data_IF_070777722226
#
_entry.id   IF_070777722226
#
_cell.length_a   1.000
_cell.length_b   1.000
_cell.length_c   1.000
_cell.angle_alpha   90.00
_cell.angle_beta   90.00
_cell.angle_gamma   90.00
#
_symmetry.space_group_name_H-M   'P 1'
#
loop_
_entity.id
_entity.type
_entity.pdbx_description
1 polymer ?
#
# COMPACT_ATOMS: atom_id res chain seq x y z
N UNK A 1 12.63 6.86 -8.35
CA UNK A 1 12.28 6.10 -7.75
C UNK A 1 11.42 7.07 -6.91
N UNK A 2 10.70 6.86 -6.35
CA UNK A 2 9.80 7.61 -4.93
C UNK A 2 10.13 6.73 -3.79
N UNK A 3 10.93 7.71 -3.06
CA UNK A 3 11.25 7.28 -1.35
C UNK A 3 9.48 6.89 -0.43
N UNK A 4 9.72 5.67 0.26
CA UNK A 4 8.47 6.15 1.30
C UNK A 4 8.75 4.65 1.89
N UNK A 5 8.16 4.64 2.44
CA UNK A 5 7.50 3.61 3.54
C UNK A 5 6.02 3.42 4.10
N UNK A 6 6.14 1.83 4.77
CA UNK A 6 4.72 1.71 5.27
C UNK A 6 4.70 1.20 6.86
N UNK A 7 3.96 2.68 6.98
CA UNK A 7 4.00 2.53 8.44
C UNK A 7 2.73 1.90 9.40
N UNK A 8 3.40 0.82 10.32
CA UNK A 8 2.48 0.01 11.19
C UNK A 8 1.82 1.10 12.33
N UNK A 9 0.42 1.32 12.40
CA UNK A 9 -0.30 2.19 13.10
C UNK A 9 -0.62 1.65 14.17
N UNK A 10 -0.68 2.21 15.72
CA UNK A 10 -1.49 1.44 17.04
C UNK A 10 -3.37 0.76 16.45
N UNK A 11 -2.82 -0.20 16.43
CA UNK A 11 -4.46 -0.86 16.09
C UNK A 11 -5.26 -0.20 14.66
N UNK A 12 -4.78 0.49 13.78
CA UNK A 12 -5.60 1.04 13.09
C UNK A 12 -5.17 0.61 11.40
N UNK A 13 -4.09 -0.57 11.81
CA UNK A 13 -3.53 -0.81 9.80
C UNK A 13 -2.47 -0.76 9.49
N UNK A 14 -2.14 -0.31 8.60
CA UNK A 14 -0.86 0.29 7.90
C UNK A 14 -1.80 1.73 6.96
N UNK A 15 -0.27 2.58 6.80
CA UNK A 15 -0.31 3.78 6.10
C UNK A 15 1.05 3.73 5.51
N UNK A 16 0.79 3.98 4.07
CA UNK A 16 2.63 4.30 3.47
C UNK A 16 2.50 5.69 3.13
N UNK A 17 3.54 6.42 3.89
CA UNK A 17 3.72 7.27 3.48
C UNK A 17 4.69 7.39 1.86
N UNK A 18 4.33 8.42 1.05
CA UNK A 18 5.61 8.54 -0.25
C UNK A 18 6.19 9.39 -0.70
N UNK A 19 7.09 9.53 -1.39
CA UNK A 19 8.05 11.07 -0.92
C UNK A 19 8.04 11.83 0.05
N UNK A 20 8.88 10.46 1.34
CA UNK A 20 9.20 11.12 2.29
C UNK A 20 10.94 11.25 2.27
N UNK A 21 11.25 12.54 3.21
CA UNK A 21 12.61 12.66 3.18
C UNK A 21 12.79 12.05 4.99
N UNK A 22 12.28 11.91 5.76
CA UNK A 22 12.52 10.86 6.75
C UNK A 22 11.54 9.86 7.31
N UNK A 23 12.05 9.09 7.62
CA UNK A 23 11.38 7.56 8.41
C UNK A 23 10.24 8.54 9.53
N UNK A 24 9.21 7.35 9.76
CA UNK A 24 8.50 7.68 10.44
C UNK A 24 8.19 6.36 11.26
N UNK A 25 8.20 6.90 13.05
CA UNK A 25 8.09 6.36 13.86
C UNK A 25 6.71 5.17 13.89
N UNK A 26 7.28 3.85 14.32
CA UNK A 26 6.01 3.03 13.89
C UNK A 26 5.08 3.00 15.68
N UNK A 27 4.29 2.50 15.50
CA UNK A 27 3.03 2.49 16.30
C UNK A 27 2.14 3.77 17.00
N UNK A 28 2.80 4.93 16.19
CA UNK A 28 1.81 6.32 16.33
C UNK A 28 0.24 6.20 15.77
N UNK A 29 -0.20 6.88 16.47
CA UNK A 29 -2.02 6.64 16.19
C UNK A 29 -2.07 6.94 14.40
N UNK A 30 -3.25 6.89 13.63
CA UNK A 30 -3.42 7.12 12.51
C UNK A 30 -3.18 8.61 12.25
N UNK A 31 -4.05 8.76 13.33
CA UNK A 31 -3.74 10.52 13.30
C UNK A 31 -2.80 11.30 12.74
N UNK A 32 -1.57 10.86 13.68
CA UNK A 32 -0.34 11.19 14.04
C UNK A 32 0.78 10.84 13.15
N UNK A 33 0.23 9.35 12.17
CA UNK A 33 1.20 9.03 11.43
C UNK A 33 0.73 10.06 9.96
N UNK A 34 -0.39 10.20 9.79
CA UNK A 34 -0.86 11.21 8.19
C UNK A 34 -0.30 12.40 9.11
N UNK A 35 -0.39 12.99 9.74
CA UNK A 35 0.22 14.17 10.12
C UNK A 35 1.68 14.36 9.98
N UNK A 36 2.52 13.08 10.59
CA UNK A 36 3.71 13.44 10.65
C UNK A 36 4.44 12.79 8.60
N UNK A 37 3.70 12.58 7.71
CA UNK A 37 3.91 12.00 6.28
C UNK A 37 3.44 13.75 6.11
N UNK A 38 2.81 14.42 6.34
CA UNK A 38 2.13 15.42 5.11
C UNK A 38 2.83 17.02 6.16
N UNK A 39 3.74 16.99 7.21
CA UNK A 39 4.49 17.62 7.72
C UNK A 39 5.86 17.65 7.13
N UNK A 40 6.38 16.53 6.08
CA UNK A 40 7.38 16.58 4.94
C UNK A 40 6.76 16.45 4.05
N UNK A 41 5.91 17.06 3.55
CA UNK A 41 5.17 17.35 2.16
C UNK A 41 4.67 15.93 1.84
N UNK A 42 4.66 14.87 2.70
CA UNK A 42 4.49 13.58 1.82
C UNK A 42 3.22 13.29 1.69
N UNK A 43 2.84 12.14 0.50
CA UNK A 43 1.64 11.99 0.23
C UNK A 43 0.94 10.80 1.21
N UNK A 44 -0.09 10.76 1.38
CA UNK A 44 -0.45 9.36 2.45
C UNK A 44 -1.24 8.42 1.33
N UNK A 45 -0.98 7.48 1.02
CA UNK A 45 -1.38 6.58 0.55
C UNK A 45 -2.00 5.42 1.62
N UNK A 46 -3.11 4.71 0.97
CA UNK A 46 -3.99 3.84 2.32
C UNK A 46 -3.68 2.78 1.43
N UNK A 47 -2.67 1.58 2.02
CA UNK A 47 -2.74 0.27 0.97
C UNK A 47 -4.12 -0.58 1.89
N UNK A 48 -4.39 -1.47 1.00
CA UNK A 48 -5.43 -2.66 1.51
C UNK A 48 -6.27 -2.35 2.11
N UNK A 49 -7.13 -1.80 2.12
CA UNK A 49 -7.94 -0.97 3.35
C UNK A 49 -9.36 -1.62 3.91
N UNK A 50 -9.73 -2.70 3.09
CA UNK A 50 -10.92 -3.49 3.35
C UNK A 50 -10.08 -5.20 3.55
N UNK A 51 -8.73 -5.60 3.50
CA UNK A 51 -8.60 -6.77 3.95
C UNK A 51 -7.98 -7.24 5.34
N UNK A 52 -9.53 -7.69 6.14
CA UNK A 52 -9.91 -7.98 7.42
C UNK A 52 -9.15 -9.88 7.59
N UNK A 53 -8.31 -10.17 6.80
CA UNK A 53 -7.25 -10.40 7.04
C UNK A 53 -5.95 -10.63 7.95
N UNK A 54 -5.45 -9.11 7.97
CA UNK A 54 -5.24 -8.40 8.69
C UNK A 54 -5.73 -7.36 9.52
N UNK A 55 -4.83 -6.09 10.35
CA UNK A 55 -5.37 -5.15 10.88
C UNK A 55 -5.41 -4.10 9.70
N UNK A 56 -6.76 -3.43 10.13
CA UNK A 56 -7.35 -2.28 9.02
C UNK A 56 -7.80 -1.51 9.65
N UNK A 57 -8.36 0.04 9.14
CA UNK A 57 -8.43 0.85 9.69
C UNK A 57 -9.83 0.50 10.18
N UNK A 58 -10.84 1.37 11.11
CA UNK A 58 -12.16 0.85 10.88
C UNK A 58 -12.83 2.08 10.46
N UNK A 59 -13.74 1.74 9.68
CA UNK A 59 -14.88 2.68 9.07
C UNK A 59 -15.08 4.63 8.93
N UNK A 60 -14.74 4.45 10.91
CA UNK A 60 -15.19 5.66 11.15
C UNK A 60 -13.58 6.42 11.25
N UNK A 61 -12.68 5.81 11.52
CA UNK A 61 -11.18 6.08 11.11
C UNK A 61 -10.68 6.63 9.35
N UNK A 62 -11.44 5.86 8.96
CA UNK A 62 -11.58 5.89 6.97
C UNK A 62 -12.09 7.28 7.07
N UNK A 63 -13.63 7.21 6.94
CA UNK A 63 -14.46 8.54 6.68
C UNK A 63 -13.98 9.75 7.51
N UNK A 64 -13.42 9.48 8.58
CA UNK A 64 -12.99 10.99 9.44
C UNK A 64 -11.63 11.41 8.73
N UNK A 65 -10.81 10.59 7.95
CA UNK A 65 -9.84 11.09 7.49
C UNK A 65 -9.24 11.16 6.04
N UNK A 66 -10.55 11.17 5.23
CA UNK A 66 -11.28 10.78 3.79
C UNK A 66 -9.97 11.95 2.74
N UNK A 67 -10.04 13.27 3.79
CA UNK A 67 -9.76 14.49 3.13
C UNK A 67 -8.19 14.74 3.17
N UNK A 68 -7.60 13.58 4.27
CA UNK A 68 -5.68 13.30 3.96
C UNK A 68 -6.01 12.33 3.34
N UNK A 69 -6.56 11.63 2.99
CA UNK A 69 -5.87 10.61 2.55
C UNK A 69 -5.66 10.70 0.90
N UNK A 70 -4.31 10.86 0.10
CA UNK A 70 -4.23 11.40 -0.99
C UNK A 70 -4.55 10.33 -2.17
N UNK A 71 -4.43 9.47 -1.74
CA UNK A 71 -4.21 7.83 -2.99
C UNK A 71 -4.56 7.13 -1.90
N UNK A 72 -5.98 6.08 -2.76
CA UNK A 72 -6.48 4.87 -2.11
C UNK A 72 -6.42 3.67 -2.67
N UNK A 73 -5.61 2.59 -2.26
CA UNK A 73 -5.78 1.54 -2.78
C UNK A 73 -6.93 0.40 -3.49
N UNK A 74 -6.95 0.29 -4.46
CA UNK A 74 -7.85 -0.04 -5.00
C UNK A 74 -7.69 -1.59 -5.45
N UNK A 75 -6.63 -1.85 -5.87
CA UNK A 75 -6.19 -3.35 -6.25
C UNK A 75 -4.80 -3.80 -5.42
N UNK A 76 -4.71 -4.85 -4.55
CA UNK A 76 -3.43 -5.25 -4.20
C UNK A 76 -3.69 -6.62 -4.91
N UNK A 77 -2.30 -7.09 -5.30
CA UNK A 77 -2.24 -8.38 -6.25
C UNK A 77 -2.01 -9.41 -5.19
N UNK A 78 -1.84 -9.19 -3.66
CA UNK A 78 -1.23 -9.99 -2.59
C UNK A 78 -2.25 -10.64 -1.94
N UNK A 79 -4.14 -9.94 -1.69
CA UNK A 79 -4.65 -10.38 -1.47
C UNK A 79 -5.61 -11.75 -1.56
N UNK A 80 -5.52 -12.44 -0.74
CA UNK A 80 -6.19 -13.78 -0.41
C UNK A 80 -7.74 -13.67 -1.32
N UNK A 81 -8.31 -12.75 -0.88
CA UNK A 81 -9.84 -12.60 -1.64
C UNK A 81 -10.62 -11.11 -2.26
N UNK A 82 -10.18 -11.45 -4.24
CA UNK A 82 -10.81 -10.28 -4.80
C UNK A 82 -11.99 -9.35 -4.59
N UNK A 83 -12.66 -10.29 -3.58
CA UNK A 83 -14.07 -9.10 -2.60
C UNK A 83 -13.51 -8.28 -1.96
N UNK A 84 -12.12 -7.71 -1.45
CA UNK A 84 -11.58 -7.29 -0.56
C UNK A 84 -11.00 -5.76 -1.60
N UNK A 85 -10.56 -6.37 -3.13
CA UNK A 85 -10.33 -5.29 -3.89
C UNK A 85 -11.67 -4.80 -4.69
N UNK A 86 -12.20 -5.55 -5.07
CA UNK A 86 -13.78 -5.42 -5.06
C UNK A 86 -14.39 -3.63 -4.44
N UNK A 87 -14.48 -4.19 -2.93
CA UNK A 87 -15.13 -3.74 -2.06
C UNK A 87 -13.77 -2.19 -1.90
N UNK A 88 -12.82 -1.79 -2.41
CA UNK A 88 -12.09 -0.99 -2.38
C UNK A 88 -12.40 0.06 -3.36
N UNK A 89 -12.53 -1.19 -4.67
CA UNK A 89 -12.68 0.12 -5.74
C UNK A 89 -14.27 0.57 -5.71
N UNK A 90 -15.16 0.17 -4.63
CA UNK A 90 -16.68 0.52 -4.67
C UNK A 90 -16.57 1.24 -3.88
N UNK A 91 -15.86 1.86 -2.81
CA UNK A 91 -15.36 2.48 -2.19
C UNK A 91 -14.97 3.65 -2.87
N UNK A 92 -13.57 3.63 -3.30
CA UNK A 92 -12.94 4.47 -3.95
C UNK A 92 -14.21 5.36 -4.57
N UNK A 93 -14.59 4.85 -5.87
CA UNK A 93 -15.53 5.80 -6.90
C UNK A 93 -16.83 6.01 -6.47
N UNK A 94 -17.33 6.11 -5.15
CA UNK A 94 -18.47 6.65 -4.32
C UNK A 94 -17.89 8.07 -4.04
N UNK A 95 -16.99 7.74 -2.78
CA UNK A 95 -16.32 9.28 -2.23
C UNK A 95 -15.13 9.81 -3.43
N UNK A 96 -15.16 9.46 -4.90
CA UNK A 96 -14.45 9.91 -5.66
C UNK A 96 -12.40 10.19 -5.54
N UNK A 97 -12.15 9.22 -4.70
CA UNK A 97 -10.73 9.05 -4.20
C UNK A 97 -9.94 8.87 -5.40
N UNK A 98 -8.66 9.92 -5.53
CA UNK A 98 -7.93 8.73 -6.30
C UNK A 98 -7.03 7.37 -5.95
N UNK A 99 -7.37 6.99 -7.33
CA UNK A 99 -7.13 5.47 -7.26
C UNK A 99 -5.41 5.03 -7.31
N UNK A 100 -4.92 4.10 -5.95
CA UNK A 100 -3.74 3.12 -6.47
C UNK A 100 -4.14 1.92 -6.44
N UNK A 101 -2.78 1.04 -6.87
CA UNK A 101 -2.28 -0.05 -6.62
C UNK A 101 -1.06 -0.80 -6.85
N UNK A 102 -0.71 -1.91 -5.97
CA UNK A 102 0.43 -2.25 -5.90
C UNK A 102 0.37 -3.82 -5.81
N UNK A 103 1.58 -4.54 -6.08
CA UNK A 103 1.73 -5.49 -5.66
C UNK A 103 1.99 -6.45 -4.31
N UNK A 104 2.16 -5.32 -3.53
CA UNK A 104 2.68 -5.96 -1.90
C UNK A 104 3.73 -7.24 -1.66
N UNK A 105 4.50 -6.93 -2.93
CA UNK A 105 5.60 -7.88 -2.99
C UNK A 105 6.50 -8.18 -2.11
N UNK A 106 6.33 -9.24 -1.47
CA UNK A 106 7.55 -10.21 -0.70
C UNK A 106 8.43 -10.89 -0.54
N UNK A 107 8.53 -11.54 -2.01
CA UNK A 107 9.70 -11.89 -2.95
C UNK A 107 9.55 -11.27 -3.92
N UNK A 108 10.81 -11.34 -5.24
CA UNK A 108 10.92 -10.87 -5.99
C UNK A 108 9.66 -11.36 -7.23
N UNK A 109 9.53 -12.35 -7.29
CA UNK A 109 8.31 -12.44 -8.09
C UNK A 109 7.24 -12.30 -7.87
N UNK A 110 7.06 -11.40 -6.93
CA UNK A 110 5.68 -10.54 -6.84
C UNK A 110 5.94 -9.68 -7.53
N UNK A 111 6.85 -8.94 -7.61
CA UNK A 111 7.08 -7.19 -8.50
C UNK A 111 6.04 -7.48 -9.71
N UNK A 112 5.83 -6.38 -9.80
CA UNK A 112 4.66 -5.89 -10.95
C UNK A 112 3.57 -6.93 -11.30
N UNK A 113 2.94 -8.02 -10.00
CA UNK A 113 1.95 -8.60 -10.26
C UNK A 113 0.28 -7.81 -10.45
N UNK A 114 0.61 -6.47 -9.47
CA UNK A 114 -0.61 -4.97 -9.25
C UNK A 114 0.57 -3.99 -9.51
N UNK A 115 0.10 -2.91 -10.39
CA UNK A 115 0.68 -1.64 -10.24
C UNK A 115 -0.17 -0.57 -11.32
N UNK A 116 0.56 0.04 -11.88
CA UNK A 116 -0.28 1.14 -12.69
C UNK A 116 0.44 1.44 -13.88
N UNK A 117 -0.56 1.33 -15.15
CA UNK A 117 -0.03 2.39 -16.19
C UNK A 117 -0.65 4.17 -16.20
N UNK A 118 0.62 4.83 -15.87
CA UNK A 118 0.30 5.94 -16.18
C UNK A 118 1.25 6.91 -16.75
N UNK A 119 1.34 7.96 -16.93
CA UNK A 119 2.26 8.96 -17.58
C UNK A 119 3.45 9.49 -16.58
N UNK A 120 4.43 9.45 -17.56
CA UNK A 120 5.55 9.73 -16.67
C UNK A 120 5.29 10.89 -15.80
N UNK A 121 5.98 11.12 -14.61
CA UNK A 121 6.27 12.65 -13.51
C UNK A 121 7.38 12.72 -12.94
N UNK A 122 7.37 13.94 -12.81
CA UNK A 122 8.84 14.32 -12.34
C UNK A 122 9.29 14.25 -10.92
N UNK A 123 7.88 15.46 -10.40
CA UNK A 123 7.60 15.18 -9.09
C UNK A 123 5.96 14.82 -8.39
N UNK A 124 5.77 15.37 -7.14
CA UNK A 124 4.96 14.74 -6.30
C UNK A 124 3.46 15.29 -7.16
N UNK A 125 3.56 16.39 -7.70
CA UNK A 125 2.08 17.20 -8.09
C UNK A 125 1.85 16.51 -9.53
N UNK A 126 2.93 16.29 -10.49
CA UNK A 126 2.77 15.30 -11.67
C UNK A 126 1.87 14.30 -11.07
N UNK A 127 2.76 13.49 -9.93
CA UNK A 127 2.13 12.19 -9.82
C UNK A 127 1.00 11.95 -9.48
N UNK A 128 0.45 13.16 -8.93
CA UNK A 128 -0.71 12.84 -8.32
C UNK A 128 -1.97 13.14 -9.79
N UNK A 129 -1.21 14.38 -10.31
CA UNK A 129 -2.30 14.41 -11.82
C UNK A 129 -2.18 13.01 -12.82
N UNK A 130 -1.10 12.20 -12.99
CA UNK A 130 -0.84 11.44 -13.48
C UNK A 130 -1.92 9.64 -13.25
N UNK A 131 -2.09 9.74 -11.41
CA UNK A 131 -3.06 8.83 -11.11
C UNK A 131 -4.19 9.09 -11.46
N UNK A 132 -4.71 9.82 -11.41
CA UNK A 132 -5.83 10.88 -12.32
C UNK A 132 -6.59 9.46 -13.74
N UNK A 133 -5.59 9.39 -14.22
CA UNK A 133 -6.06 8.63 -15.60
C UNK A 133 -5.12 7.31 -15.69
N UNK A 134 -4.54 6.86 -14.29
CA UNK A 134 -3.80 5.82 -14.71
C UNK A 134 -4.53 4.56 -14.61
N UNK A 135 -4.04 3.55 -15.28
CA UNK A 135 -4.75 2.33 -15.83
C UNK A 135 -4.33 1.38 -14.47
N UNK A 136 -5.27 0.28 -13.84
CA UNK A 136 -5.11 -0.54 -12.63
C UNK A 136 -4.28 -1.65 -13.40
N UNK A 137 -3.27 -2.04 -13.83
CA UNK A 137 -2.94 -3.38 -14.34
C UNK A 137 -3.09 -4.85 -12.94
N UNK A 138 -2.99 -5.28 -13.40
CA UNK A 138 -3.56 -6.97 -12.75
C UNK A 138 -3.01 -7.34 -13.35
N UNK A 139 -2.04 -8.45 -12.91
CA UNK A 139 -1.34 -9.73 -13.31
C UNK A 139 -0.84 -10.44 -12.57
N UNK A 140 -1.99 -11.32 -12.04
CA UNK A 140 -2.70 -12.16 -10.37
C UNK A 140 -0.85 -13.49 -10.80
N UNK A 141 -0.60 -13.97 -9.80
CA UNK A 141 0.14 -15.21 -9.95
C UNK A 141 -0.43 -15.55 -8.64
N UNK A 142 -0.17 -17.45 -8.69
CA UNK A 142 -0.82 -18.03 -7.66
C UNK A 142 -0.04 -17.53 -6.52
N UNK A 143 -1.22 -17.43 -5.18
CA UNK A 143 -0.56 -17.00 -3.92
C UNK A 143 -0.29 -18.11 -3.26
N UNK A 144 -0.66 -19.65 -3.74
CA UNK A 144 0.50 -20.39 -2.89
C UNK A 144 1.71 -20.49 -3.62
N UNK A 145 2.14 -20.30 -4.50
CA UNK A 145 3.74 -20.15 -5.35
C UNK A 145 4.34 -19.29 -4.61
N UNK A 146 3.55 -17.89 -4.48
CA UNK A 146 4.43 -16.86 -4.04
C UNK A 146 4.83 -16.96 -2.53
N UNK A 147 3.84 -17.84 -1.89
CA UNK A 147 3.98 -18.00 -0.55
C UNK A 147 5.33 -19.15 0.12
N UNK A 148 4.77 -20.06 -0.98
CA UNK A 148 6.04 -21.33 -1.09
C UNK A 148 7.49 -20.57 -0.89
N UNK A 149 7.48 -19.53 -2.32
CA UNK A 149 9.06 -18.89 -2.47
C UNK A 149 9.36 -17.98 -1.25
N UNK A 150 8.42 -17.55 -0.34
CA UNK A 150 8.54 -16.76 0.98
C UNK A 150 9.17 -17.17 1.41
N UNK A 151 8.86 -18.54 1.93
CA UNK A 151 8.96 -19.74 2.78
C UNK A 151 10.41 -20.28 2.61
N UNK A 152 10.50 -20.70 1.73
CA UNK A 152 12.07 -21.05 0.92
C UNK A 152 13.12 -20.57 1.04
N UNK A 153 12.63 -18.63 1.46
CA UNK A 153 13.66 -17.40 1.21
C UNK A 153 14.45 -17.26 2.43
N UNK A 154 12.90 -17.46 3.38
CA UNK A 154 13.27 -17.57 4.78
C UNK A 154 14.48 -18.60 5.26
N UNK A 155 13.84 -19.46 4.78
CA UNK A 155 14.84 -20.79 5.90
C UNK A 155 16.09 -20.93 5.09
N UNK A 156 16.46 -20.16 3.76
CA UNK A 156 17.44 -19.89 3.44
C UNK A 156 18.57 -19.58 4.27
N UNK A 157 17.79 -17.95 4.88
CA UNK A 157 18.34 -16.95 5.28
C UNK A 157 18.66 -17.91 6.92
N UNK A 158 17.75 -18.37 7.92
CA UNK A 158 17.98 -19.10 8.23
C UNK A 158 18.95 -19.87 8.82
N UNK A 159 19.23 -20.74 7.65
CA UNK A 159 20.46 -21.63 7.35
C UNK A 159 21.66 -20.76 7.12
N UNK A 160 21.52 -19.55 6.20
CA UNK A 160 23.20 -18.92 6.22
C UNK A 160 23.62 -18.30 7.90
N UNK A 161 22.21 -17.68 8.73
CA UNK A 161 22.92 -17.15 9.82
C UNK A 161 23.11 -18.37 10.83
N UNK A 162 22.44 -19.57 10.73
CA UNK A 162 23.25 -20.23 11.59
C UNK A 162 24.67 -21.20 11.40
N UNK A 163 25.00 -20.43 10.27
CA UNK A 163 26.09 -21.13 10.05
C UNK A 163 27.84 -19.96 10.40
N UNK A 164 27.30 -19.00 10.29
CA UNK A 164 28.18 -17.60 11.18
C UNK A 164 28.45 -17.75 12.40
#
# INVERSE_FOLDING_TARGET
>A
MIPGEEVKTDGQGEVIGLFLEREIPRGMSFADTIAAIKDQAGLVYLPHPFDRMHSIPDAKTIHRHLADIDVFEVYNARLLFEQYNDEALRFARKYNLTMGSGSDAHVLQGVGTGGLRMREFRDREEFLISLRTAEVLRRPRSLAYLQALKWKAQVKERVLESRT
#
